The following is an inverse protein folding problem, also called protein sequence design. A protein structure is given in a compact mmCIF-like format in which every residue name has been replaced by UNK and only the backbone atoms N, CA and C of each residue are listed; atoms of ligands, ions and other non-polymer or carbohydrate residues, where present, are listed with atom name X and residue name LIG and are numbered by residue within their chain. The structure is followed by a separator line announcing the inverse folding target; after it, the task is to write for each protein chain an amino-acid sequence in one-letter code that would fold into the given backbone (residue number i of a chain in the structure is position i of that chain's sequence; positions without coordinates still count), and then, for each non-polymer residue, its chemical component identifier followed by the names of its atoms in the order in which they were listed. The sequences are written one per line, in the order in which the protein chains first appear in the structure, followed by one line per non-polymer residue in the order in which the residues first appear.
data_IF_370359982919
#
_entry.id   IF_370359982919
#
_cell.length_a   1.000
_cell.length_b   1.000
_cell.length_c   1.000
_cell.angle_alpha   90.00
_cell.angle_beta   90.00
_cell.angle_gamma   90.00
#
_symmetry.space_group_name_H-M   'P 1'
#
loop_
_entity.id
_entity.type
_entity.pdbx_description
1 polymer ?
#
# COMPACT_ATOMS: atom_id res chain seq x y z
N UNK A 1 21.49 -11.81 -31.70
CA UNK A 1 20.34 -11.03 -31.32
C UNK A 1 20.48 -10.19 -29.62
N UNK A 2 20.75 -9.23 -30.38
CA UNK A 2 21.40 -8.55 -28.72
C UNK A 2 20.09 -7.85 -28.17
N UNK A 3 19.37 -8.06 -27.36
CA UNK A 3 18.11 -7.76 -26.83
C UNK A 3 18.69 -6.91 -25.45
N UNK A 4 18.63 -5.12 -26.04
CA UNK A 4 18.74 -3.89 -25.29
C UNK A 4 17.64 -4.16 -24.30
N UNK A 5 17.86 -4.81 -23.14
CA UNK A 5 16.69 -4.15 -22.18
C UNK A 5 16.42 -2.72 -22.13
N UNK A 6 14.78 -2.71 -22.55
CA UNK A 6 14.72 -1.37 -22.41
C UNK A 6 14.38 -1.11 -20.82
N UNK A 7 15.51 0.07 -20.37
CA UNK A 7 15.38 0.33 -18.63
C UNK A 7 14.26 1.08 -18.96
N UNK A 8 13.12 1.22 -18.55
CA UNK A 8 12.17 1.01 -18.20
C UNK A 8 12.23 2.63 -16.80
N UNK A 9 12.20 3.44 -17.13
CA UNK A 9 12.60 4.78 -16.66
C UNK A 9 11.46 5.03 -15.34
N UNK A 10 11.66 4.18 -14.40
CA UNK A 10 10.64 4.09 -13.08
C UNK A 10 10.28 5.51 -12.74
N UNK A 11 9.09 6.38 -13.12
CA UNK A 11 9.03 7.67 -12.77
C UNK A 11 8.96 7.78 -10.79
N UNK A 12 9.19 9.16 -10.30
CA UNK A 12 8.58 9.49 -9.13
C UNK A 12 7.61 8.50 -8.72
N UNK A 13 7.36 7.85 -7.28
CA UNK A 13 5.92 7.76 -6.73
C UNK A 13 5.30 9.12 -6.22
N UNK A 14 4.33 9.13 -6.66
CA UNK A 14 3.09 10.06 -6.38
C UNK A 14 2.11 9.53 -5.36
N UNK A 15 1.58 10.29 -4.93
CA UNK A 15 0.62 9.98 -3.98
C UNK A 15 -1.35 9.53 -5.30
N UNK A 16 -1.23 8.73 -4.78
CA UNK A 16 -2.70 8.28 -6.02
C UNK A 16 -4.18 9.39 -5.62
N UNK A 17 -4.53 9.69 -6.35
CA UNK A 17 -5.96 10.28 -6.13
C UNK A 17 -6.68 9.07 -5.36
N UNK A 18 -7.46 9.47 -4.47
CA UNK A 18 -8.90 8.59 -3.80
C UNK A 18 -9.74 8.50 -5.30
N UNK A 19 -10.50 6.99 -4.67
CA UNK A 19 -11.74 6.80 -6.03
C UNK A 19 -12.71 7.38 -5.69
N UNK A 20 -13.10 8.23 -4.35
CA UNK A 20 -13.89 8.65 -3.65
C UNK A 20 -13.84 9.74 -2.78
N UNK A 21 -14.85 10.37 -2.38
CA UNK A 21 -15.14 11.91 -2.03
C UNK A 21 -14.16 11.60 -0.82
N UNK A 22 -13.68 12.40 0.66
CA UNK A 22 -12.98 12.60 2.02
C UNK A 22 -14.01 11.97 2.92
N UNK A 23 -15.44 12.84 2.53
CA UNK A 23 -16.53 12.09 3.32
C UNK A 23 -17.35 10.46 3.17
N UNK A 24 -16.98 10.33 1.76
CA UNK A 24 -18.00 9.01 1.22
C UNK A 24 -18.30 8.12 1.94
N UNK A 25 -17.24 7.57 3.28
CA UNK A 25 -17.24 6.32 4.18
C UNK A 25 -17.83 6.57 5.15
N UNK A 26 -18.29 7.93 4.81
CA UNK A 26 -19.16 8.47 6.94
C UNK A 26 -20.29 7.71 6.72
N UNK A 27 -20.93 6.98 7.82
CA UNK A 27 -20.40 6.95 9.42
C UNK A 27 -19.14 6.39 9.72
N UNK A 28 -18.90 5.09 8.77
CA UNK A 28 -18.11 4.32 9.26
C UNK A 28 -16.44 4.76 9.28
N UNK A 29 -16.08 5.73 8.45
CA UNK A 29 -14.95 6.38 8.65
C UNK A 29 -14.81 7.99 8.63
N UNK A 30 -14.93 8.43 9.44
CA UNK A 30 -15.04 10.11 9.23
C UNK A 30 -14.39 10.72 8.48
N UNK A 31 -14.41 11.94 7.42
CA UNK A 31 -13.95 12.76 6.81
C UNK A 31 -12.04 13.33 7.08
N UNK A 32 -12.45 13.72 8.49
CA UNK A 32 -10.90 13.97 9.21
C UNK A 32 -9.59 13.04 8.80
N UNK A 33 -10.30 11.68 9.13
CA UNK A 33 -9.42 10.72 9.09
C UNK A 33 -8.78 10.03 7.70
N UNK A 34 -9.73 10.28 7.18
CA UNK A 34 -9.27 10.19 5.38
C UNK A 34 -8.41 11.13 5.20
N UNK A 35 -9.22 12.48 5.25
CA UNK A 35 -7.96 13.76 4.74
C UNK A 35 -6.86 13.65 5.23
N UNK A 36 -6.71 13.09 6.82
CA UNK A 36 -4.85 13.49 7.51
C UNK A 36 -4.22 12.11 7.01
N UNK A 37 -4.87 10.64 6.95
CA UNK A 37 -4.54 9.66 6.50
C UNK A 37 -3.68 9.45 4.90
N UNK A 38 -4.65 10.12 4.21
CA UNK A 38 -4.59 10.41 2.93
C UNK A 38 -3.10 11.51 2.40
N UNK A 39 -3.35 12.78 2.79
CA UNK A 39 -2.45 13.82 2.63
C UNK A 39 -1.42 13.97 3.52
N UNK A 40 -1.33 13.66 4.34
CA UNK A 40 -0.48 13.54 5.58
C UNK A 40 -0.03 12.18 5.49
N UNK A 41 -0.08 11.28 5.78
CA UNK A 41 0.45 10.25 6.25
C UNK A 41 0.95 9.41 5.22
N UNK A 42 -0.02 9.49 4.23
CA UNK A 42 0.42 8.59 2.94
C UNK A 42 1.48 9.49 2.29
N UNK A 43 1.24 10.95 2.08
CA UNK A 43 2.03 11.35 1.56
C UNK A 43 3.74 11.30 1.89
N UNK A 44 3.51 11.32 3.71
CA UNK A 44 5.29 11.24 4.30
C UNK A 44 5.64 9.59 3.77
N UNK A 45 5.36 8.65 3.56
CA UNK A 45 5.46 7.29 2.30
C UNK A 45 5.97 7.48 0.87
N UNK A 46 5.47 8.40 0.17
CA UNK A 46 5.49 9.04 -1.19
C UNK A 46 6.96 9.60 -0.87
N UNK A 47 7.19 10.83 -0.21
CA UNK A 47 8.26 11.71 -0.24
C UNK A 47 9.27 11.37 0.25
N UNK A 48 9.53 10.20 1.61
CA UNK A 48 10.43 9.49 2.65
C UNK A 48 10.75 8.58 1.13
N UNK A 49 10.17 7.63 0.72
CA UNK A 49 10.05 6.59 -0.68
C UNK A 49 10.95 7.19 -1.83
N UNK A 50 10.88 8.46 -2.40
CA UNK A 50 11.40 8.63 -3.41
C UNK A 50 12.79 9.53 -2.99
N UNK A 51 12.87 10.04 -1.63
CA UNK A 51 13.73 10.40 -0.91
C UNK A 51 14.80 9.35 -1.20
N UNK A 52 14.45 8.29 -0.60
CA UNK A 52 15.25 7.08 -0.26
C UNK A 52 16.24 6.36 -1.27
N UNK A 53 15.10 6.70 -2.62
CA UNK A 53 15.39 5.71 -4.13
C UNK A 53 16.39 6.47 -4.62
N UNK A 54 16.72 7.98 -4.42
CA UNK A 54 17.87 9.04 -5.21
C UNK A 54 18.78 8.81 -4.54
N UNK A 55 19.30 8.32 -2.78
CA UNK A 55 20.45 8.20 -2.38
C UNK A 55 20.75 6.71 -2.90
N UNK A 56 19.75 5.95 -3.02
CA UNK A 56 20.08 4.66 -3.81
C UNK A 56 20.76 4.37 -4.74
N UNK A 57 20.10 5.18 -5.84
CA UNK A 57 20.66 5.83 -7.09
C UNK A 57 22.19 6.14 -6.92
N UNK A 58 22.17 7.27 -6.15
CA UNK A 58 23.82 7.47 -6.25
C UNK A 58 24.62 6.42 -5.07
N UNK A 59 24.19 6.22 -3.89
CA UNK A 59 24.66 4.89 -3.63
C UNK A 59 25.51 3.62 -4.74
N UNK A 60 24.62 3.47 -5.57
CA UNK A 60 24.51 2.15 -6.57
C UNK A 60 25.61 3.12 -7.28
N UNK A 61 25.79 4.12 -8.27
CA UNK A 61 26.85 4.72 -8.55
C UNK A 61 27.97 5.00 -7.94
N UNK A 62 28.57 4.90 -6.85
CA UNK A 62 29.64 5.11 -6.16
C UNK A 62 30.33 3.74 -5.72
N UNK A 63 29.12 2.70 -5.35
CA UNK A 63 29.11 1.12 -5.44
C UNK A 63 29.86 1.25 -4.10
N UNK A 64 28.95 2.13 -3.10
CA UNK A 64 28.93 1.61 -1.90
C UNK A 64 28.16 1.53 -1.44
N UNK A 65 28.41 0.00 -0.70
CA UNK A 65 27.78 -1.09 -0.16
C UNK A 65 27.16 -0.81 1.33
N UNK A 66 28.12 0.18 1.73
CA UNK A 66 27.80 0.52 3.22
C UNK A 66 26.59 1.38 2.95
N UNK A 67 26.72 2.14 2.39
CA UNK A 67 25.13 2.70 2.28
C UNK A 67 23.75 2.35 1.42
N UNK A 68 24.43 1.36 0.72
CA UNK A 68 23.23 0.74 0.26
C UNK A 68 22.36 -0.17 1.82
N UNK A 69 23.44 -0.74 2.21
CA UNK A 69 23.00 -1.72 3.50
C UNK A 69 22.06 -0.95 4.46
N UNK A 70 22.34 0.87 4.67
CA UNK A 70 21.87 1.60 5.20
C UNK A 70 20.40 1.91 5.21
N UNK A 71 20.51 2.07 3.79
CA UNK A 71 18.96 2.45 3.30
C UNK A 71 17.67 1.50 3.31
N UNK A 72 18.20 -0.02 3.54
CA UNK A 72 17.58 -1.04 3.16
C UNK A 72 16.02 -0.93 4.12
N UNK A 73 16.27 -0.44 5.25
CA UNK A 73 15.44 -0.59 6.21
C UNK A 73 14.37 0.92 5.83
N UNK A 74 14.93 1.66 4.97
CA UNK A 74 14.32 3.18 4.71
C UNK A 74 13.31 2.85 3.48
N UNK A 75 13.63 2.26 2.25
CA UNK A 75 13.33 1.56 1.60
C UNK A 75 12.62 0.76 1.60
N UNK A 76 12.38 -0.27 2.74
CA UNK A 76 11.05 -1.26 2.69
C UNK A 76 10.08 -0.38 3.99
N UNK A 77 10.50 0.56 4.92
CA UNK A 77 9.44 0.86 5.71
C UNK A 77 8.61 1.65 4.37
N UNK A 78 8.72 2.79 4.14
CA UNK A 78 8.25 3.62 2.91
C UNK A 78 7.69 2.84 1.89
N UNK A 79 8.67 1.88 1.22
CA UNK A 79 7.97 1.07 -0.14
C UNK A 79 6.54 0.72 0.91
N UNK A 80 6.82 -0.07 1.98
CA UNK A 80 5.85 -1.21 2.45
C UNK A 80 4.50 0.11 2.65
N UNK A 81 4.77 1.13 3.56
CA UNK A 81 3.63 1.75 3.74
C UNK A 81 2.75 2.53 2.04
N UNK A 82 3.63 3.06 1.54
CA UNK A 82 3.10 3.48 0.08
C UNK A 82 2.34 2.36 -0.18
N UNK A 83 2.81 1.37 -0.38
CA UNK A 83 2.14 0.30 -1.72
C UNK A 83 0.50 -0.05 -0.67
N UNK A 84 0.91 -0.34 0.71
CA UNK A 84 -0.38 -0.87 1.66
C UNK A 84 -1.46 0.33 1.36
N UNK A 85 -1.06 1.28 1.76
CA UNK A 85 -1.68 2.29 1.73
C UNK A 85 -2.83 2.68 0.49
N UNK A 86 -1.85 2.33 -0.85
CA UNK A 86 -2.63 2.67 -2.30
C UNK A 86 -3.47 1.59 -2.37
N UNK A 87 -3.36 0.13 -2.03
CA UNK A 87 -4.18 -0.74 -1.65
C UNK A 87 -5.53 -0.64 -0.81
N UNK A 88 -5.23 0.05 0.03
CA UNK A 88 -6.61 -0.09 1.31
C UNK A 88 -7.19 1.61 0.67
N UNK A 89 -6.59 2.29 0.10
CA UNK A 89 -7.58 3.00 -0.98
C UNK A 89 -9.00 2.34 -2.09
N UNK A 90 -8.04 0.81 -2.14
CA UNK A 90 -8.54 0.94 -3.16
C UNK A 90 -9.98 -0.42 -3.00
N UNK A 91 -9.42 -0.83 -1.97
CA UNK A 91 -10.18 -1.75 -0.74
C UNK A 91 -11.60 -1.19 -0.41
N UNK A 92 -11.74 -0.15 -0.03
CA UNK A 92 -12.88 0.72 0.22
C UNK A 92 -13.83 1.06 -0.75
N UNK A 93 -14.84 1.13 -0.49
CA UNK A 93 -16.27 1.71 -1.22
C UNK A 93 -17.25 2.39 -0.35
N UNK A 94 -17.68 3.32 -0.72
CA UNK A 94 -19.04 3.98 -0.37
C UNK A 94 -20.65 3.24 -0.07
N UNK A 95 -20.39 2.11 -1.17
CA UNK A 95 -21.33 0.98 -2.03
C UNK A 95 -21.07 -0.25 -1.20
N UNK A 96 -22.36 -0.62 -0.67
CA UNK A 96 -22.00 -2.21 -0.34
C UNK A 96 -22.12 -3.37 -1.20
N UNK A 97 -20.58 -3.91 -1.72
CA UNK A 97 -20.73 -5.23 -2.46
C UNK A 97 -20.75 -6.44 -1.68
N UNK A 98 -20.93 -7.60 -2.76
CA UNK A 98 -20.51 -9.02 -2.00
C UNK A 98 -19.29 -9.61 -2.88
N UNK A 99 -18.45 -10.30 -2.17
CA UNK A 99 -17.71 -10.42 -3.04
C UNK A 99 -17.73 -11.33 -4.58
N UNK A 100 -16.82 -11.58 -5.54
CA UNK A 100 -17.64 -12.26 -6.64
C UNK A 100 -17.69 -13.81 -6.38
N UNK A 101 -18.07 -14.88 -7.18
CA UNK A 101 -18.48 -15.78 -7.00
C UNK A 101 -17.03 -16.49 -6.81
N UNK A 102 -16.54 -16.17 -7.74
CA UNK A 102 -15.18 -16.89 -7.29
C UNK A 102 -14.44 -17.06 -6.07
N UNK A 103 -14.20 -15.32 -6.03
CA UNK A 103 -13.52 -15.22 -4.50
C UNK A 103 -14.39 -15.77 -3.72
N UNK A 104 -15.59 -15.72 -3.02
CA UNK A 104 -16.86 -16.25 -2.87
C UNK A 104 -15.82 -17.84 -2.17
N UNK A 105 -16.15 -18.62 -3.81
CA UNK A 105 -15.89 -19.88 -3.14
C UNK A 105 -14.30 -20.10 -2.80
N UNK A 106 -13.64 -19.29 -3.33
CA UNK A 106 -12.20 -19.32 -2.52
C UNK A 106 -12.17 -19.08 -1.08
N UNK A 107 -13.37 -18.11 -0.46
CA UNK A 107 -12.84 -18.01 0.79
C UNK A 107 -13.37 -19.27 1.77
N UNK A 108 -14.92 -19.40 1.07
CA UNK A 108 -15.25 -21.08 1.36
C UNK A 108 -14.85 -22.15 1.59
N UNK A 109 -13.79 -22.38 0.77
CA UNK A 109 -13.00 -23.48 0.63
C UNK A 109 -11.62 -22.95 1.56
N UNK A 110 -11.18 -21.76 2.02
CA UNK A 110 -10.01 -21.89 3.06
C UNK A 110 -10.89 -21.79 4.46
N UNK A 111 -11.78 -21.04 4.95
CA UNK A 111 -12.25 -20.49 5.75
C UNK A 111 -13.22 -21.40 6.25
N UNK A 112 -14.23 -22.45 5.53
CA UNK A 112 -15.25 -23.07 5.45
C UNK A 112 -16.61 -22.10 5.57
N UNK A 113 -16.79 -21.08 5.65
CA UNK A 113 -18.06 -19.88 5.06
C UNK A 113 -17.38 -18.48 5.51
N UNK A 114 -17.82 -17.65 4.53
CA UNK A 114 -17.42 -16.27 4.59
C UNK A 114 -17.64 -15.31 5.98
N UNK A 115 -18.25 -15.62 7.31
CA UNK A 115 -18.65 -15.51 8.14
C UNK A 115 -17.18 -15.99 9.19
N UNK A 116 -17.05 -17.06 9.16
CA UNK A 116 -15.82 -17.72 9.79
C UNK A 116 -14.14 -16.80 9.30
N UNK A 117 -14.27 -16.54 7.96
CA UNK A 117 -12.90 -15.70 7.37
C UNK A 117 -13.58 -14.60 7.79
N UNK A 118 -13.95 -13.52 8.11
CA UNK A 118 -14.67 -12.53 8.78
C UNK A 118 -14.33 -11.99 10.33
N UNK A 119 -14.62 -13.39 11.19
CA UNK A 119 -14.50 -13.55 12.81
C UNK A 119 -12.62 -13.60 12.59
N UNK A 120 -12.17 -14.54 11.89
CA UNK A 120 -10.40 -14.56 11.69
C UNK A 120 -9.57 -13.32 11.70
N UNK A 121 -10.19 -13.24 10.39
CA UNK A 121 -9.81 -11.60 9.71
C UNK A 121 -10.11 -10.38 11.11
N UNK A 122 -11.06 -10.80 11.76
CA UNK A 122 -11.06 -9.60 12.92
C UNK A 122 -10.41 -9.89 14.09
N UNK A 123 -10.51 -10.97 14.28
CA UNK A 123 -9.34 -11.22 15.61
C UNK A 123 -7.75 -11.36 15.60
N UNK A 124 -7.53 -11.86 14.03
CA UNK A 124 -5.93 -11.37 13.64
C UNK A 124 -5.58 -10.00 13.88
N UNK A 125 -6.67 -9.11 13.24
CA UNK A 125 -6.42 -7.40 12.67
C UNK A 125 -6.37 -6.96 14.17
N UNK A 126 -7.39 -6.76 15.38
CA UNK A 126 -7.63 -6.32 16.52
C UNK A 126 -6.05 -7.21 17.70
N UNK A 127 -5.82 -8.26 17.20
CA UNK A 127 -4.27 -8.95 18.08
C UNK A 127 -2.58 -8.15 17.85
N UNK A 128 -2.60 -7.24 16.38
CA UNK A 128 -1.41 -6.73 16.29
C UNK A 128 -1.13 -5.87 17.22
N UNK A 129 0.48 -6.14 17.48
CA UNK A 129 1.22 -5.93 18.84
C UNK A 129 1.90 -4.51 18.25
#
# INVERSE_FOLDING_TARGET
ISQTASLAVRGKHTLPKLPYDYAALEPIICREIMELHHQKHHQTYVNNLNAAEEQLEEAKSKSDTTKLIQLAPALRFNGGGHINHTIFWQNLSPNKSQPSDDLKKAIESQWKSFEDFKKELTTLTVAVQ
#
